data_IF_457736146980
#
_entry.id   IF_457736146980
#
_cell.length_a   1.000
_cell.length_b   1.000
_cell.length_c   1.000
_cell.angle_alpha   90.00
_cell.angle_beta   90.00
_cell.angle_gamma   90.00
#
_symmetry.space_group_name_H-M   'P 1'
#
loop_
_entity.id
_entity.type
_entity.pdbx_description
1 polymer ?
#
# COMPACT_ATOMS: atom_id res chain seq x y z
N UNK A 1 -6.96 -24.81 -7.37
CA UNK A 1 -7.64 -23.63 -7.02
C UNK A 1 -6.70 -22.62 -8.34
N UNK A 2 -7.81 -22.21 -9.00
CA UNK A 2 -7.31 -21.37 -10.75
C UNK A 2 -6.91 -20.15 -9.69
N UNK A 3 -5.27 -19.73 -9.66
CA UNK A 3 -4.63 -19.09 -9.16
C UNK A 3 -5.04 -17.61 -10.18
N UNK A 4 -6.35 -17.42 -10.45
CA UNK A 4 -6.54 -16.39 -11.74
C UNK A 4 -6.90 -15.24 -10.61
N UNK A 5 -5.89 -14.66 -10.01
CA UNK A 5 -5.82 -13.42 -9.24
C UNK A 5 -5.80 -11.94 -10.18
N UNK A 6 -6.00 -12.46 -11.32
CA UNK A 6 -6.17 -11.40 -12.28
C UNK A 6 -7.02 -10.37 -12.42
N UNK A 7 -8.56 -10.68 -12.01
CA UNK A 7 -9.21 -9.68 -11.26
C UNK A 7 -8.94 -8.68 -10.36
N UNK A 8 -7.92 -9.08 -9.46
CA UNK A 8 -6.83 -8.31 -8.49
C UNK A 8 -6.24 -7.28 -8.98
N UNK A 9 -5.93 -7.29 -10.26
CA UNK A 9 -5.01 -6.98 -10.38
C UNK A 9 -5.23 -5.23 -11.50
N UNK A 10 -4.43 -4.43 -11.08
CA UNK A 10 -4.65 -3.11 -11.74
C UNK A 10 -3.03 -2.42 -12.24
N UNK A 11 -2.88 -2.18 -13.81
CA UNK A 11 -2.32 -1.96 -14.43
C UNK A 11 -2.52 -0.21 -14.64
N UNK A 12 -1.76 0.80 -14.24
CA UNK A 12 -1.46 2.23 -15.00
C UNK A 12 0.18 2.99 -15.11
N UNK A 13 0.05 3.75 -15.55
CA UNK A 13 1.16 4.54 -16.11
C UNK A 13 0.90 5.63 -14.73
N UNK A 14 2.53 6.47 -14.84
CA UNK A 14 2.71 7.55 -14.16
C UNK A 14 3.26 8.93 -15.10
N UNK A 15 2.67 9.71 -15.64
CA UNK A 15 2.77 10.13 -16.12
C UNK A 15 4.19 10.95 -16.21
N UNK A 16 4.70 11.10 -15.02
CA UNK A 16 6.28 11.49 -14.64
C UNK A 16 7.22 10.63 -14.29
N UNK A 17 6.98 9.42 -14.49
CA UNK A 17 7.58 8.34 -14.81
C UNK A 17 7.28 7.45 -16.05
N UNK A 18 7.51 7.93 -17.55
CA UNK A 18 7.07 7.09 -18.59
C UNK A 18 8.25 6.06 -18.97
N UNK A 19 9.19 6.15 -18.38
CA UNK A 19 9.83 4.68 -19.00
C UNK A 19 9.59 3.50 -17.85
N UNK A 20 8.27 3.80 -17.15
CA UNK A 20 7.65 2.56 -16.19
C UNK A 20 6.60 2.13 -16.18
N UNK A 21 6.13 0.86 -16.23
CA UNK A 21 4.79 0.43 -16.27
C UNK A 21 4.59 0.01 -14.74
N UNK A 22 3.76 0.56 -14.19
CA UNK A 22 2.92 -0.30 -12.88
C UNK A 22 2.08 -1.58 -12.72
N UNK A 23 2.04 -1.97 -11.68
CA UNK A 23 0.91 -3.63 -11.55
C UNK A 23 1.20 -3.29 -10.15
N UNK A 24 -0.27 -3.32 -10.07
CA UNK A 24 -0.34 -3.63 -8.47
C UNK A 24 -1.66 -4.81 -8.46
N UNK A 25 -1.94 -5.17 -7.12
CA UNK A 25 -2.20 -6.26 -6.67
C UNK A 25 -2.76 -6.73 -5.31
N UNK A 26 -3.40 -7.29 -5.30
CA UNK A 26 -4.32 -7.34 -3.76
C UNK A 26 -4.16 -8.97 -4.12
N UNK A 27 -3.62 -9.32 -2.47
CA UNK A 27 -3.94 -11.15 -2.25
C UNK A 27 -4.88 -11.29 -1.00
N UNK A 28 -5.88 -11.89 -1.34
CA UNK A 28 -7.28 -11.62 -0.26
C UNK A 28 -6.77 -12.84 0.72
N UNK A 29 -5.82 -13.73 0.42
CA UNK A 29 -5.63 -14.71 1.26
C UNK A 29 -4.31 -14.43 2.38
N UNK A 30 -3.25 -13.50 2.16
CA UNK A 30 -2.56 -12.62 2.88
C UNK A 30 -3.23 -11.38 3.03
N UNK A 31 -4.16 -10.89 2.96
CA UNK A 31 -4.28 -9.52 3.31
C UNK A 31 -3.56 -8.46 2.71
N UNK A 32 -2.89 -8.56 1.31
CA UNK A 32 -1.70 -7.72 1.06
C UNK A 32 -2.25 -7.22 -0.25
N UNK A 33 -1.44 -5.56 -0.12
CA UNK A 33 -1.34 -5.60 -1.59
C UNK A 33 0.14 -5.40 -2.23
N UNK A 34 0.50 -5.34 -3.17
CA UNK A 34 1.81 -5.49 -3.95
C UNK A 34 1.72 -4.63 -5.26
N UNK A 35 2.36 -3.77 -4.85
CA UNK A 35 3.14 -2.75 -6.65
C UNK A 35 4.69 -2.99 -7.35
N UNK A 36 4.33 -3.39 -8.09
CA UNK A 36 5.42 -3.78 -9.05
C UNK A 36 5.79 -2.34 -10.12
N UNK A 37 7.17 -2.22 -10.34
CA UNK A 37 7.63 -1.22 -11.50
C UNK A 37 8.67 -1.81 -11.83
N UNK A 38 8.39 -1.80 -13.20
CA UNK A 38 9.22 -2.31 -14.46
C UNK A 38 9.16 -1.49 -15.23
N UNK A 39 10.45 -1.40 -15.93
CA UNK A 39 11.09 -0.93 -16.91
C UNK A 39 10.40 -0.97 -18.33
N UNK A 40 10.22 -0.27 -18.80
CA UNK A 40 9.13 -0.40 -20.18
C UNK A 40 10.28 -1.53 -21.40
N UNK A 41 11.37 -0.57 -21.72
CA UNK A 41 12.02 -1.35 -22.40
C UNK A 41 12.80 -2.50 -22.40
N UNK A 42 12.97 -3.27 -21.35
CA UNK A 42 13.43 -4.09 -20.92
C UNK A 42 12.31 -5.26 -20.28
N UNK A 43 11.57 -5.13 -19.81
CA UNK A 43 10.81 -5.34 -18.81
C UNK A 43 11.49 -6.05 -17.46
N UNK A 44 12.80 -5.32 -17.19
CA UNK A 44 13.28 -5.68 -15.95
C UNK A 44 12.61 -5.17 -14.54
N UNK A 45 12.62 -5.75 -13.36
CA UNK A 45 12.21 -5.08 -12.05
C UNK A 45 12.74 -4.11 -11.61
N UNK A 46 12.46 -2.99 -11.54
CA UNK A 46 13.41 -1.65 -11.20
C UNK A 46 12.79 -0.95 -9.48
N UNK A 47 11.38 -1.31 -9.07
CA UNK A 47 10.86 -1.67 -7.74
C UNK A 47 9.68 -2.54 -7.42
N UNK A 48 9.94 -2.92 -6.14
CA UNK A 48 8.55 -3.23 -6.02
C UNK A 48 7.95 -3.04 -4.26
N UNK A 49 7.17 -2.57 -3.89
CA UNK A 49 6.92 -2.43 -2.63
C UNK A 49 5.70 -3.28 -2.14
N UNK A 50 5.51 -3.87 -0.98
CA UNK A 50 4.21 -4.34 -0.35
C UNK A 50 3.96 -4.15 0.71
N UNK A 51 2.14 -3.78 1.44
CA UNK A 51 2.37 -3.47 2.42
C UNK A 51 0.66 -4.87 2.75
N UNK A 52 0.86 -5.20 4.15
CA UNK A 52 -0.43 -5.70 4.51
C UNK A 52 -1.52 -4.71 4.88
N UNK A 53 -2.62 -5.25 3.87
CA UNK A 53 -3.82 -3.90 4.46
C UNK A 53 -4.53 -4.12 6.02
N UNK A 54 -4.09 -4.77 6.53
CA UNK A 54 -4.55 -4.85 7.61
C UNK A 54 -5.12 -4.23 8.60
N UNK A 55 -6.54 -3.70 8.99
CA UNK A 55 -7.33 -3.24 9.51
C UNK A 55 -6.59 -1.68 10.46
N UNK A 56 -6.40 -0.64 10.02
CA UNK A 56 -6.04 0.60 10.01
C UNK A 56 -6.04 0.45 11.57
N UNK A 57 -5.51 0.48 12.97
CA UNK A 57 -6.21 0.89 13.89
C UNK A 57 -6.89 2.64 14.01
N UNK A 58 -7.74 2.52 14.74
CA UNK A 58 -8.33 3.85 14.41
C UNK A 58 -7.48 5.00 15.38
N UNK A 59 -7.23 5.81 14.91
CA UNK A 59 -6.19 6.68 15.51
C UNK A 59 -7.10 7.05 17.04
N UNK A 60 -6.40 7.41 18.20
CA UNK A 60 -7.42 7.47 19.30
C UNK A 60 -8.31 8.91 18.79
N UNK A 61 -9.05 9.09 18.90
CA UNK A 61 -9.66 10.66 18.87
C UNK A 61 -9.24 11.57 19.76
N UNK A 62 -8.81 12.55 19.57
CA UNK A 62 -7.83 13.44 20.41
C UNK A 62 -8.14 14.26 21.93
N UNK A 63 -9.47 13.66 22.09
CA UNK A 63 -10.41 13.67 23.23
C UNK A 63 -10.12 12.89 24.52
N UNK A 64 -9.07 12.76 25.16
CA UNK A 64 -8.19 12.46 26.11
C UNK A 64 -6.90 12.10 26.41
N UNK A 65 -6.24 13.49 26.19
CA UNK A 65 -5.37 15.08 27.14
C UNK A 65 -6.31 14.77 27.78
N UNK A 66 -6.49 14.87 28.67
CA UNK A 66 -6.81 15.71 30.17
C UNK A 66 -5.85 16.41 30.41
N UNK A 67 -6.26 18.01 30.25
CA UNK A 67 -5.38 18.50 31.29
C UNK A 67 -5.02 17.96 32.57
N UNK A 68 -4.09 17.47 33.12
CA UNK A 68 -3.19 17.74 34.07
C UNK A 68 -3.62 18.76 34.77
N UNK A 69 -4.63 19.38 35.34
CA UNK A 69 -4.21 20.01 36.48
C UNK A 69 -2.77 19.61 36.96
N UNK A 70 -1.90 20.13 37.14
CA UNK A 70 -0.59 20.27 37.50
C UNK A 70 -0.98 20.75 39.10
N UNK A 71 -1.32 20.25 40.05
CA UNK A 71 -1.36 20.28 41.27
C UNK A 71 0.15 20.39 41.57
N UNK A 72 0.73 21.31 41.66
CA UNK A 72 1.87 21.94 42.18
C UNK A 72 1.83 23.29 43.24
N UNK A 73 1.39 22.98 43.93
CA UNK A 73 2.00 24.12 45.46
C UNK A 73 1.26 24.48 46.40
#
# INVERSE_FOLDING_TARGET
MSDDYTQFKADYEIPSRPDVAFTTWYDPDRDWLTLEARDKATGALVSAVGCRMEMAVPLPVPEQIGDNDDAAG
#
